data_IF_722994005139
#
_entry.id   IF_722994005139
#
_cell.length_a   1.000
_cell.length_b   1.000
_cell.length_c   1.000
_cell.angle_alpha   90.00
_cell.angle_beta   90.00
_cell.angle_gamma   90.00
#
_symmetry.space_group_name_H-M   'P 1'
#
loop_
_entity.id
_entity.type
_entity.pdbx_description
1 polymer ?
#
# COMPACT_ATOMS: atom_id res chain seq x y z
N UNK A 1 37.18 61.31 -4.48
CA UNK A 1 35.47 61.08 -4.41
C UNK A 1 35.23 60.00 -5.09
N UNK A 2 35.63 58.40 -4.86
CA UNK A 2 35.01 57.41 -5.56
C UNK A 2 33.76 56.81 -4.77
N UNK A 3 32.77 56.89 -5.89
CA UNK A 3 31.19 56.02 -5.49
C UNK A 3 31.59 54.42 -6.17
N UNK A 4 31.36 53.76 -4.59
CA UNK A 4 31.07 52.54 -5.07
C UNK A 4 29.80 52.12 -5.52
N UNK A 5 29.33 51.43 -6.37
CA UNK A 5 27.77 51.09 -6.74
C UNK A 5 27.83 49.96 -6.21
N UNK A 6 26.74 49.39 -5.27
CA UNK A 6 26.78 48.56 -4.89
C UNK A 6 25.75 47.50 -5.73
N UNK A 7 25.99 46.54 -6.41
CA UNK A 7 25.07 45.88 -6.91
C UNK A 7 24.23 45.08 -6.11
N UNK A 8 22.71 45.03 -5.55
CA UNK A 8 22.42 44.44 -4.77
C UNK A 8 21.97 43.01 -5.69
N UNK A 9 22.36 41.59 -6.15
CA UNK A 9 22.06 40.69 -6.53
C UNK A 9 20.84 40.08 -5.88
N UNK A 10 19.38 40.39 -6.04
CA UNK A 10 18.36 39.97 -6.12
C UNK A 10 18.15 38.53 -6.51
N UNK A 11 19.05 37.38 -5.64
CA UNK A 11 18.60 36.06 -5.77
C UNK A 11 16.74 35.62 -5.75
N UNK A 12 16.28 35.60 -6.53
CA UNK A 12 15.13 35.46 -6.79
C UNK A 12 14.96 33.79 -6.32
N UNK A 13 14.39 33.41 -5.06
CA UNK A 13 14.30 32.10 -4.74
C UNK A 13 13.11 31.93 -5.58
N UNK A 14 12.80 31.41 -6.65
CA UNK A 14 12.11 30.06 -7.22
C UNK A 14 11.46 29.31 -6.03
N UNK A 15 10.46 29.76 -5.24
CA UNK A 15 9.48 28.61 -4.48
C UNK A 15 9.33 27.58 -5.09
N UNK A 16 10.09 26.28 -4.79
CA UNK A 16 9.00 25.24 -5.43
C UNK A 16 7.99 25.37 -4.96
N UNK A 17 6.94 25.82 -5.93
CA UNK A 17 5.52 25.13 -5.76
C UNK A 17 5.26 23.77 -5.20
N UNK A 18 5.20 23.14 -4.55
CA UNK A 18 4.81 21.84 -4.07
C UNK A 18 3.19 21.97 -4.64
N UNK A 19 2.87 20.93 -5.95
CA UNK A 19 1.62 21.06 -6.74
C UNK A 19 0.64 20.16 -4.79
N UNK A 20 -0.26 20.94 -5.32
CA UNK A 20 -1.78 20.64 -4.12
C UNK A 20 -1.93 19.39 -4.96
N UNK A 21 -1.88 18.44 -3.37
CA UNK A 21 -2.59 17.15 -3.33
C UNK A 21 -3.56 16.79 -4.21
N UNK A 22 -4.31 16.31 -5.14
CA UNK A 22 -5.72 16.19 -5.76
C UNK A 22 -6.54 15.95 -4.61
N UNK A 23 -7.85 15.60 -4.94
CA UNK A 23 -9.22 15.73 -3.72
C UNK A 23 -9.15 13.96 -3.64
N UNK A 24 -9.21 13.57 -4.88
CA UNK A 24 -9.43 11.95 -4.71
C UNK A 24 -7.94 11.02 -4.27
N UNK A 25 -6.92 11.20 -3.64
CA UNK A 25 -6.15 11.27 -3.11
C UNK A 25 -6.07 11.33 -1.40
N UNK A 26 -7.51 12.09 -1.11
CA UNK A 26 -7.46 12.37 0.40
C UNK A 26 -8.14 10.88 1.27
N UNK A 27 -8.65 9.95 0.22
CA UNK A 27 -8.61 9.05 1.09
C UNK A 27 -8.23 7.85 0.35
N UNK A 28 -7.66 6.65 0.99
CA UNK A 28 -7.17 5.32 0.40
C UNK A 28 -8.83 4.36 0.84
N UNK A 29 -9.44 3.98 0.12
CA UNK A 29 -10.65 2.89 0.54
C UNK A 29 -10.57 1.32 -0.51
N UNK A 30 -9.50 1.13 -1.58
CA UNK A 30 -9.72 0.29 -1.95
C UNK A 30 -7.67 -0.45 -2.59
N UNK A 31 -8.04 -1.59 -3.07
CA UNK A 31 -6.05 -2.15 -3.16
C UNK A 31 -6.65 -3.33 -3.90
N UNK A 32 -5.96 -3.25 -5.01
CA UNK A 32 -5.80 -4.57 -6.26
C UNK A 32 -4.54 -5.56 -5.17
N UNK A 33 -4.67 -6.20 -5.46
CA UNK A 33 -4.15 -7.62 -4.99
C UNK A 33 -3.98 -8.73 -5.79
N UNK A 34 -2.90 -9.06 -6.87
CA UNK A 34 -2.27 -9.98 -7.48
C UNK A 34 -2.33 -10.99 -6.45
N UNK A 35 -2.45 -12.02 -7.21
CA UNK A 35 -2.42 -13.44 -6.07
C UNK A 35 -2.22 -14.88 -6.98
N UNK A 36 -1.56 -15.54 -7.01
CA UNK A 36 -1.63 -17.01 -7.96
C UNK A 36 -2.56 -17.83 -7.55
N UNK A 37 -3.10 -17.53 -6.62
CA UNK A 37 -4.06 -18.66 -6.23
C UNK A 37 -5.47 -17.37 -5.24
N UNK A 38 -6.27 -17.48 -6.22
CA UNK A 38 -7.33 -16.44 -5.28
C UNK A 38 -8.55 -17.43 -4.32
N UNK A 39 -8.17 -18.78 -4.56
CA UNK A 39 -9.13 -19.62 -3.90
C UNK A 39 -8.65 -19.42 -2.14
N UNK A 40 -6.93 -20.30 -2.66
CA UNK A 40 -6.31 -20.20 -0.78
C UNK A 40 -5.96 -18.52 -0.88
N UNK A 41 -6.21 -17.42 -1.23
CA UNK A 41 -6.07 -15.76 -0.67
C UNK A 41 -7.61 -16.16 -0.09
N UNK A 42 -8.39 -16.43 -0.33
CA UNK A 42 -10.04 -15.95 -0.23
C UNK A 42 -10.29 -16.54 1.31
N UNK A 43 -9.74 -18.15 1.01
CA UNK A 43 -10.07 -19.00 2.15
C UNK A 43 -9.48 -18.60 3.49
N UNK A 44 -7.98 -18.33 3.08
CA UNK A 44 -7.00 -17.50 4.52
C UNK A 44 -7.97 -16.58 5.26
N UNK A 45 -8.61 -15.22 4.38
CA UNK A 45 -8.55 -13.90 4.43
C UNK A 45 -10.48 -14.21 5.09
N UNK A 46 -11.00 -14.73 4.74
CA UNK A 46 -12.21 -15.18 5.42
C UNK A 46 -12.37 -15.36 6.78
N UNK A 47 -11.38 -15.90 7.38
CA UNK A 47 -11.31 -16.37 9.12
C UNK A 47 -11.37 -14.83 9.77
N UNK A 48 -10.12 -14.14 8.89
CA UNK A 48 -9.38 -12.84 8.94
C UNK A 48 -9.92 -12.05 9.28
N UNK A 49 -11.67 -11.81 8.89
CA UNK A 49 -12.28 -10.94 8.78
C UNK A 49 -12.55 -10.35 7.59
N UNK A 50 -12.52 -10.87 6.24
CA UNK A 50 -12.73 -10.75 4.81
C UNK A 50 -14.28 -11.19 4.69
N UNK A 51 -15.03 -9.95 4.43
CA UNK A 51 -16.55 -9.98 4.32
C UNK A 51 -17.10 -9.45 2.91
N UNK A 52 -18.17 -9.90 2.53
CA UNK A 52 -19.21 -8.98 1.25
C UNK A 52 -18.64 -9.53 0.30
N UNK A 53 -18.05 -10.92 0.37
CA UNK A 53 -17.59 -11.56 -0.70
C UNK A 53 -18.28 -11.65 -1.99
N UNK A 54 -17.93 -11.31 -3.51
CA UNK A 54 -18.31 -11.41 -4.80
C UNK A 54 -17.22 -11.66 -5.42
N UNK A 55 -17.47 -12.74 -6.43
CA UNK A 55 -16.66 -13.67 -7.35
C UNK A 55 -17.29 -13.73 -8.45
N UNK A 56 -15.71 -13.28 -9.49
CA UNK A 56 -16.34 -12.76 -10.94
C UNK A 56 -14.90 -14.09 -11.51
N UNK A 57 -15.67 -15.51 -11.90
CA UNK A 57 -14.59 -16.37 -12.60
C UNK A 57 -13.92 -16.15 -13.88
N UNK A 58 -14.58 -15.02 -14.69
CA UNK A 58 -14.32 -14.97 -16.31
C UNK A 58 -14.40 -13.26 -16.33
N UNK A 59 -13.50 -12.80 -15.64
CA UNK A 59 -13.39 -11.21 -15.90
C UNK A 59 -12.32 -10.92 -17.07
N UNK A 60 -13.10 -10.72 -18.27
CA UNK A 60 -12.70 -9.78 -19.09
C UNK A 60 -12.09 -7.99 -19.65
N UNK A 61 -11.02 -8.02 -19.40
CA UNK A 61 -10.37 -6.39 -19.18
C UNK A 61 -10.08 -5.84 -20.91
N UNK A 62 -10.22 -5.34 -21.26
CA UNK A 62 -9.76 -4.80 -22.42
C UNK A 62 -9.10 -3.57 -22.16
N UNK A 63 -7.92 -2.74 -22.76
CA UNK A 63 -7.21 -1.50 -22.89
C UNK A 63 -6.16 -1.36 -23.03
N UNK A 64 -5.04 -0.77 -22.66
CA UNK A 64 -3.78 -0.50 -22.81
C UNK A 64 -2.76 -1.24 -21.67
N UNK A 65 -2.00 -1.38 -21.86
CA UNK A 65 -0.86 -2.44 -21.72
C UNK A 65 0.95 -1.65 -21.90
N UNK A 66 1.23 -0.85 -20.70
CA UNK A 66 2.70 0.08 -21.64
C UNK A 66 2.56 0.38 -22.97
N UNK A 67 0.85 1.21 -23.23
CA UNK A 67 0.57 1.90 -24.46
C UNK A 67 0.29 0.83 -25.72
N UNK A 68 0.35 -0.54 -25.55
CA UNK A 68 -0.32 -1.10 -26.30
C UNK A 68 -1.49 -1.80 -26.66
N UNK A 69 -2.37 -2.51 -26.81
CA UNK A 69 -3.44 -2.52 -27.11
C UNK A 69 -3.90 -3.94 -26.30
N UNK A 70 -4.65 -4.45 -25.41
CA UNK A 70 -4.63 -5.58 -24.35
C UNK A 70 -5.52 -6.19 -24.53
N UNK A 71 -6.31 -7.20 -24.39
CA UNK A 71 -7.12 -8.36 -23.60
C UNK A 71 -6.46 -9.04 -22.62
N UNK A 72 -7.42 -9.14 -21.70
CA UNK A 72 -7.35 -10.14 -20.42
C UNK A 72 -7.98 -10.26 -19.79
N UNK A 73 -7.66 -11.95 -19.38
CA UNK A 73 -8.83 -12.69 -18.32
C UNK A 73 -7.77 -12.87 -16.99
N UNK A 74 -9.06 -12.94 -16.24
CA UNK A 74 -9.02 -13.01 -14.86
C UNK A 74 -9.91 -13.50 -14.07
N UNK A 75 -9.70 -14.15 -13.09
CA UNK A 75 -10.03 -14.17 -11.78
C UNK A 75 -10.59 -13.37 -10.72
N UNK A 76 -11.74 -12.71 -10.61
CA UNK A 76 -11.44 -11.73 -9.58
C UNK A 76 -12.37 -11.94 -8.31
N UNK A 77 -11.80 -11.69 -6.73
CA UNK A 77 -12.56 -11.66 -5.44
C UNK A 77 -13.01 -10.50 -4.99
N UNK A 78 -14.11 -9.52 -5.01
CA UNK A 78 -13.74 -8.43 -3.93
C UNK A 78 -14.84 -8.86 -2.50
N UNK A 79 -14.04 -8.10 -2.33
CA UNK A 79 -14.34 -8.02 -0.69
C UNK A 79 -13.97 -6.81 0.03
N UNK A 80 -14.34 -6.63 1.61
CA UNK A 80 -14.25 -5.77 2.62
C UNK A 80 -13.46 -6.57 3.43
N UNK A 81 -11.72 -5.61 4.19
CA UNK A 81 -11.26 -5.75 5.45
C UNK A 81 -11.68 -4.39 6.16
N UNK A 82 -13.12 -4.19 6.63
CA UNK A 82 -13.19 -3.15 7.23
C UNK A 82 -13.51 -2.46 6.80
N UNK A 83 -13.39 -1.02 6.49
CA UNK A 83 -12.78 0.05 5.33
C UNK A 83 -12.36 -0.26 4.23
N UNK A 84 -11.57 -1.17 4.43
CA UNK A 84 -10.69 -1.07 2.98
C UNK A 84 -11.69 -2.58 2.32
N UNK A 85 -12.09 -1.68 0.39
CA UNK A 85 -12.27 -2.85 -0.21
C UNK A 85 -11.16 -3.40 -0.80
N UNK A 86 -11.41 -4.87 -0.91
CA UNK A 86 -9.95 -6.05 -1.36
C UNK A 86 -10.45 -5.95 -2.83
N UNK A 87 -9.52 -5.89 -3.66
CA UNK A 87 -9.82 -6.74 -4.87
C UNK A 87 -8.89 -8.07 -5.51
N UNK A 88 -8.89 -9.11 -4.61
CA UNK A 88 -8.01 -10.23 -4.86
C UNK A 88 -8.00 -10.63 -6.58
N UNK A 89 -6.87 -10.58 -7.53
CA UNK A 89 -7.32 -10.89 -8.74
C UNK A 89 -5.91 -11.80 -9.36
N UNK A 90 -6.21 -12.84 -9.77
CA UNK A 90 -5.56 -14.05 -10.60
C UNK A 90 -5.50 -13.45 -11.62
N UNK A 91 -4.68 -13.25 -12.12
CA UNK A 91 -4.31 -13.32 -13.86
C UNK A 91 -3.99 -14.55 -14.95
N UNK A 92 -4.62 -14.46 -15.76
CA UNK A 92 -4.65 -15.77 -16.85
C UNK A 92 -2.71 -15.85 -17.02
N UNK A 93 -2.89 -17.03 -16.42
CA UNK A 93 -1.11 -17.42 -16.91
C UNK A 93 -1.01 -17.21 -18.61
N UNK A 94 0.52 -17.35 -18.89
CA UNK A 94 0.77 -16.83 -20.03
C UNK A 94 0.74 -15.67 -20.72
N UNK A 95 0.56 -14.69 -19.92
CA UNK A 95 -0.49 -13.30 -20.69
C UNK A 95 0.98 -12.49 -20.38
N UNK A 96 1.65 -11.56 -21.13
CA UNK A 96 1.98 -10.51 -20.94
C UNK A 96 1.60 -9.43 -21.04
N UNK A 97 1.67 -8.77 -19.33
CA UNK A 97 1.24 -7.98 -19.19
C UNK A 97 1.69 -7.51 -17.63
N UNK A 98 1.19 -6.10 -16.98
CA UNK A 98 2.13 -5.47 -15.97
C UNK A 98 1.31 -5.95 -14.23
N UNK A 99 0.40 -7.23 -14.77
CA UNK A 99 0.17 -8.05 -13.60
C UNK A 99 1.18 -9.62 -13.57
N UNK A 100 0.65 -9.97 -14.51
CA UNK A 100 2.05 -11.04 -14.87
C UNK A 100 3.63 -10.50 -14.40
N UNK A 101 4.03 -9.54 -14.61
CA UNK A 101 5.34 -9.02 -14.04
C UNK A 101 5.56 -8.53 -13.37
N UNK A 102 4.07 -8.16 -12.65
CA UNK A 102 4.66 -8.06 -10.87
C UNK A 102 4.59 -9.43 -10.50
N UNK A 103 3.83 -10.61 -10.29
CA UNK A 103 3.82 -11.58 -9.72
C UNK A 103 4.83 -12.66 -10.19
N UNK A 104 5.34 -12.27 -11.52
CA UNK A 104 7.00 -12.67 -11.82
C UNK A 104 7.71 -12.12 -10.89
N UNK A 105 7.82 -10.66 -10.47
CA UNK A 105 9.32 -10.12 -9.88
C UNK A 105 8.79 -10.26 -8.16
N UNK A 106 7.66 -10.28 -7.93
CA UNK A 106 7.52 -9.88 -6.43
C UNK A 106 6.21 -10.84 -5.57
N UNK A 107 5.91 -12.23 -6.16
CA UNK A 107 5.35 -13.10 -6.07
C UNK A 107 3.85 -12.56 -5.32
N UNK A 108 3.02 -13.15 -4.89
CA UNK A 108 1.76 -12.70 -4.42
C UNK A 108 2.01 -11.43 -3.33
N UNK A 109 0.37 -10.20 -3.70
CA UNK A 109 0.93 -8.82 -3.33
C UNK A 109 0.19 -8.08 -3.31
N UNK A 110 0.30 -6.87 -2.99
CA UNK A 110 -0.89 -6.04 -3.00
C UNK A 110 0.08 -5.10 -3.98
N UNK A 111 -0.63 -5.45 -5.47
CA UNK A 111 -0.06 -4.76 -6.76
C UNK A 111 -0.21 -2.65 -6.69
N UNK A 112 -1.05 -2.17 -5.90
CA UNK A 112 -1.79 -1.03 -6.07
C UNK A 112 -2.71 -0.62 -4.87
N UNK A 113 -2.57 0.82 -4.77
CA UNK A 113 -3.61 1.47 -4.46
C UNK A 113 -4.21 1.99 -5.03
N UNK A 114 -5.68 2.10 -5.15
CA UNK A 114 -6.75 2.50 -6.03
C UNK A 114 -7.64 3.76 -5.34
N UNK A 115 -7.63 4.98 -5.98
CA UNK A 115 -8.53 5.95 -5.89
C UNK A 115 -9.54 5.78 -6.65
N UNK A 116 -11.03 6.55 -6.27
CA UNK A 116 -11.67 6.84 -6.87
C UNK A 116 -11.72 8.46 -7.52
N UNK A 117 -12.30 8.49 -9.36
CA UNK A 117 -12.32 9.92 -10.23
C UNK A 117 -14.15 10.02 -10.40
N UNK A 118 -14.38 11.01 -9.98
CA UNK A 118 -15.80 11.05 -9.84
C UNK A 118 -16.37 11.06 -11.31
N UNK A 119 -15.44 11.58 -12.62
CA UNK A 119 -16.04 11.57 -14.19
C UNK A 119 -14.67 10.99 -15.02
N UNK A 120 -14.82 10.61 -16.00
CA UNK A 120 -13.80 10.48 -17.19
C UNK A 120 -12.68 11.59 -17.27
N UNK A 121 -13.94 13.15 -17.01
CA UNK A 121 -13.35 14.06 -17.36
C UNK A 121 -11.72 14.34 -16.10
N UNK A 122 -12.13 14.23 -15.07
CA UNK A 122 -11.32 14.28 -13.75
C UNK A 122 -9.88 13.21 -13.81
N UNK A 123 -10.35 11.70 -14.79
CA UNK A 123 -9.54 10.97 -14.56
C UNK A 123 -8.28 11.16 -15.63
N UNK A 124 -8.72 12.10 -16.76
CA UNK A 124 -7.90 12.94 -18.19
C UNK A 124 -7.35 13.49 -17.28
N UNK A 125 -7.42 14.61 -16.73
CA UNK A 125 -7.03 15.52 -15.96
C UNK A 125 -5.85 14.90 -15.49
N UNK A 126 -6.17 14.02 -14.22
CA UNK A 126 -5.31 13.51 -13.99
C UNK A 126 -4.22 12.54 -14.28
N UNK A 127 -4.52 11.95 -15.37
CA UNK A 127 -3.37 11.35 -16.35
C UNK A 127 -2.61 12.31 -16.75
N UNK A 128 -3.17 13.12 -17.40
CA UNK A 128 -1.87 14.42 -17.94
C UNK A 128 -1.35 14.90 -16.76
N UNK A 129 -1.79 15.62 -15.39
CA UNK A 129 -0.63 15.55 -14.15
C UNK A 129 0.15 14.98 -14.46
N UNK A 130 -0.35 13.46 -13.91
CA UNK A 130 0.83 12.84 -13.48
C UNK A 130 2.02 12.53 -14.81
N UNK A 131 1.21 12.45 -15.68
CA UNK A 131 2.52 12.58 -17.18
C UNK A 131 2.97 13.75 -16.80
N UNK A 132 2.81 15.06 -16.52
CA UNK A 132 3.57 16.15 -16.79
C UNK A 132 4.83 16.42 -15.33
N UNK A 133 4.39 15.43 -14.42
CA UNK A 133 4.86 15.11 -13.32
C UNK A 133 6.27 13.48 -13.60
N UNK A 134 6.14 13.13 -14.72
CA UNK A 134 7.07 12.27 -14.83
C UNK A 134 6.48 10.38 -14.60
N UNK A 135 5.14 10.77 -14.39
CA UNK A 135 4.75 9.28 -13.70
C UNK A 135 3.55 8.96 -15.30
N UNK A 136 3.95 8.37 -15.84
CA UNK A 136 3.30 7.91 -16.91
C UNK A 136 2.34 6.83 -17.01
N UNK A 137 1.07 6.57 -17.85
CA UNK A 137 0.33 5.09 -17.42
C UNK A 137 0.96 3.84 -17.91
N UNK A 138 1.29 3.08 -16.76
CA UNK A 138 1.66 1.89 -16.94
C UNK A 138 1.16 0.96 -17.55
N UNK A 139 -0.74 1.12 -17.22
CA UNK A 139 -2.14 0.30 -17.58
C UNK A 139 -3.25 0.82 -17.73
N UNK A 140 -3.99 0.99 -18.52
CA UNK A 140 -5.56 1.38 -18.61
C UNK A 140 -6.31 0.46 -19.18
N UNK A 141 -7.16 -0.21 -17.93
CA UNK A 141 -8.06 -1.14 -18.40
C UNK A 141 -9.35 -0.68 -18.10
N UNK A 142 -10.74 -1.58 -18.62
CA UNK A 142 -12.18 -1.87 -18.31
C UNK A 142 -12.53 -2.66 -18.66
N UNK A 143 -13.41 -3.17 -17.93
CA UNK A 143 -14.20 -3.76 -17.66
C UNK A 143 -15.81 -3.50 -17.40
N UNK A 144 -16.72 -4.70 -17.57
CA UNK A 144 -18.03 -4.51 -17.71
C UNK A 144 -18.55 -5.35 -16.06
N UNK A 145 -19.08 -4.21 -15.23
CA UNK A 145 -19.75 -4.76 -14.37
C UNK A 145 -21.08 -4.13 -13.63
N UNK A 146 -21.62 -5.73 -13.79
CA UNK A 146 -23.06 -5.00 -13.24
C UNK A 146 -23.86 -4.06 -14.61
N UNK A 147 -23.32 -4.24 -15.64
CA UNK A 147 -23.91 -2.99 -16.95
C UNK A 147 -23.30 -1.77 -16.86
N UNK A 148 -22.38 -1.52 -15.96
CA UNK A 148 -21.63 -0.55 -16.12
C UNK A 148 -20.29 -0.40 -16.68
N UNK A 149 -19.61 0.50 -17.12
CA UNK A 149 -18.17 0.29 -17.86
C UNK A 149 -17.57 0.88 -16.74
N UNK A 150 -16.46 -0.03 -16.03
CA UNK A 150 -15.61 0.60 -14.86
C UNK A 150 -14.24 0.60 -15.35
N UNK A 151 -13.66 1.20 -15.85
CA UNK A 151 -12.24 1.80 -15.88
C UNK A 151 -11.07 2.35 -14.95
N UNK A 152 -10.06 1.37 -14.74
CA UNK A 152 -8.90 1.84 -13.96
C UNK A 152 -7.65 2.12 -14.78
N UNK A 153 -7.02 3.32 -14.03
CA UNK A 153 -5.64 3.42 -14.54
C UNK A 153 -4.56 3.54 -13.89
N UNK A 154 -3.23 2.63 -14.22
CA UNK A 154 -2.76 3.16 -13.19
C UNK A 154 -1.19 3.21 -13.78
N UNK A 155 -0.99 3.97 -12.97
CA UNK A 155 0.61 4.77 -13.23
C UNK A 155 1.68 3.88 -12.63
N UNK A 156 3.12 4.24 -13.71
CA UNK A 156 4.20 3.69 -13.41
C UNK A 156 5.10 3.83 -12.38
N UNK A 157 4.36 4.20 -11.38
CA UNK A 157 4.50 4.37 -9.84
C UNK A 157 5.87 3.58 -9.14
N UNK A 158 5.85 2.37 -9.40
CA UNK A 158 6.50 1.84 -8.85
C UNK A 158 8.15 1.36 -8.82
N UNK A 159 8.54 1.72 -9.95
CA UNK A 159 9.99 2.33 -9.62
C UNK A 159 10.88 2.65 -8.50
N UNK A 160 10.06 4.21 -8.93
CA UNK A 160 10.50 5.55 -7.76
C UNK A 160 9.61 4.57 -6.04
N UNK A 161 8.44 5.22 -6.73
CA UNK A 161 7.57 5.06 -5.13
C UNK A 161 7.26 4.10 -4.76
N UNK A 162 7.44 3.10 -5.50
CA UNK A 162 7.59 1.33 -4.80
C UNK A 162 6.32 0.21 -4.30
N UNK A 163 5.48 1.10 -5.16
CA UNK A 163 3.77 0.28 -5.18
C UNK A 163 3.42 1.24 -6.90
N UNK A 164 2.09 0.59 -7.04
CA UNK A 164 1.59 1.00 -8.40
C UNK A 164 0.32 2.16 -7.91
N UNK A 165 0.37 3.43 -8.20
CA UNK A 165 -1.12 4.46 -7.82
C UNK A 165 -1.71 3.79 -8.81
N UNK A 166 -3.13 3.90 -8.39
CA UNK A 166 -4.40 3.78 -9.51
C UNK A 166 -5.19 4.63 -9.11
N UNK A 167 -6.05 4.94 -10.63
CA UNK A 167 -7.16 5.02 -10.29
C UNK A 167 -8.27 4.47 -10.81
N UNK A 168 -9.69 4.58 -10.10
CA UNK A 168 -11.13 3.62 -11.00
C UNK A 168 -11.79 5.05 -11.19
N UNK A 169 -12.58 5.18 -12.28
CA UNK A 169 -14.09 5.38 -12.61
C UNK A 169 -14.99 4.94 -12.51
N UNK A 170 -16.13 4.48 -11.70
CA UNK A 170 -17.20 3.46 -11.33
C UNK A 170 -18.03 4.36 -11.83
N UNK A 171 -19.25 4.48 -12.92
CA UNK A 171 -20.04 4.99 -13.19
C UNK A 171 -21.42 5.08 -12.09
N UNK A 172 -21.24 6.11 -11.85
CA UNK A 172 -22.62 6.16 -10.72
C UNK A 172 -21.52 5.57 -9.17
N UNK A 173 -20.68 6.01 -9.32
CA UNK A 173 -20.07 5.73 -7.88
C UNK A 173 -19.94 3.96 -7.66
N UNK A 174 -18.25 3.57 -7.33
CA UNK A 174 -18.15 2.66 -6.31
C UNK A 174 -19.23 2.25 -5.62
N UNK A 175 -19.13 0.90 -5.25
CA UNK A 175 -19.88 0.53 -4.09
C UNK A 175 -19.28 1.09 -2.88
N UNK A 176 -20.25 1.24 -2.08
CA UNK A 176 -19.21 1.73 -0.21
C UNK A 176 -18.53 0.63 0.15
N UNK A 177 -17.24 1.39 1.20
CA UNK A 177 -16.57 0.38 1.53
C UNK A 177 -17.43 0.28 3.06
N UNK A 178 -16.50 -1.17 3.58
CA UNK A 178 -17.12 -1.92 4.49
C UNK A 178 -17.10 -0.76 5.74
N UNK A 179 -17.04 -1.26 7.15
CA UNK A 179 -17.58 -0.66 8.19
C UNK A 179 -15.91 -0.15 8.41
N UNK A 180 -15.89 0.70 9.34
CA UNK A 180 -14.60 1.73 9.50
C UNK A 180 -14.22 0.82 10.54
N UNK A 181 -12.59 0.74 10.65
CA UNK A 181 -11.58 0.84 11.45
C UNK A 181 -11.10 -0.62 11.81
N UNK A 182 -11.29 -1.49 10.82
CA UNK A 182 -10.38 -2.72 10.93
C UNK A 182 -8.83 -2.41 10.38
N UNK A 183 -8.92 -1.70 9.17
CA UNK A 183 -7.41 -1.21 9.11
C UNK A 183 -7.37 0.05 8.87
N UNK A 184 -6.24 0.74 9.69
CA UNK A 184 -5.69 1.57 10.06
C UNK A 184 -4.37 1.94 9.15
N UNK A 185 -3.54 1.31 8.70
CA UNK A 185 -2.59 1.64 7.58
C UNK A 185 -2.12 0.77 6.82
N UNK A 186 -1.66 1.16 5.45
CA UNK A 186 -0.86 0.08 4.69
C UNK A 186 0.77 0.34 4.95
N UNK A 187 1.60 -0.52 4.94
CA UNK A 187 3.20 -0.12 5.29
C UNK A 187 3.89 -1.22 4.28
N UNK A 188 4.58 -0.10 3.53
CA UNK A 188 5.56 -0.39 2.02
C UNK A 188 7.15 -0.32 3.16
N UNK A 189 8.12 -1.66 2.58
CA UNK A 189 9.20 -1.50 3.06
C UNK A 189 9.82 -1.38 1.87
N UNK A 190 11.03 -0.69 2.16
CA UNK A 190 11.79 0.00 1.31
C UNK A 190 13.10 0.03 1.71
N UNK A 191 14.17 0.21 0.82
CA UNK A 191 15.72 0.54 1.02
C UNK A 191 15.99 1.66 2.03
N UNK A 192 15.22 3.19 1.29
CA UNK A 192 15.39 4.28 1.85
C UNK A 192 14.68 5.08 1.68
N UNK A 193 14.45 5.91 2.70
CA UNK A 193 13.32 6.45 2.89
C UNK A 193 12.95 7.69 2.09
N UNK A 194 14.38 8.73 2.32
CA UNK A 194 14.34 9.87 1.77
C UNK A 194 14.07 9.89 0.04
N UNK A 195 14.59 9.08 -0.74
CA UNK A 195 14.44 9.18 -2.58
C UNK A 195 12.94 8.28 -2.60
N UNK A 196 12.38 7.90 -1.76
CA UNK A 196 10.85 7.73 -1.77
C UNK A 196 9.99 8.72 -1.47
N UNK A 197 10.62 9.50 -0.41
CA UNK A 197 9.33 10.56 0.02
C UNK A 197 9.34 11.39 -1.23
N UNK A 198 11.02 11.78 -1.36
CA UNK A 198 11.20 12.75 -2.54
C UNK A 198 10.38 13.00 -3.68
N UNK A 199 10.15 11.54 -4.41
CA UNK A 199 9.38 11.16 -4.93
C UNK A 199 7.74 11.26 -5.25
N UNK A 200 7.37 11.09 -3.99
CA UNK A 200 5.81 11.06 -3.51
C UNK A 200 5.39 12.70 -3.45
N UNK A 201 6.48 13.11 -2.70
CA UNK A 201 6.61 15.04 -3.07
C UNK A 201 6.26 15.55 -4.03
N UNK A 202 7.17 15.28 -5.04
CA UNK A 202 6.89 15.82 -6.68
C UNK A 202 6.13 15.49 -7.33
N UNK A 203 4.95 14.12 -7.13
CA UNK A 203 3.56 14.10 -7.25
C UNK A 203 2.61 14.68 -6.21
N UNK A 204 3.02 15.31 -5.79
CA UNK A 204 2.18 16.37 -4.71
C UNK A 204 1.04 15.35 -3.86
N UNK A 205 1.78 14.70 -3.42
CA UNK A 205 2.09 14.01 -1.92
C UNK A 205 2.17 14.25 -0.93
N UNK A 206 2.11 14.51 0.85
CA UNK A 206 2.83 14.77 1.77
C UNK A 206 4.08 14.35 1.64
N UNK A 207 5.17 14.93 2.41
CA UNK A 207 6.62 14.49 2.79
C UNK A 207 6.22 13.48 3.95
N UNK A 208 7.09 12.43 4.06
CA UNK A 208 7.34 11.64 5.17
C UNK A 208 7.27 12.31 6.49
N UNK A 209 7.19 11.70 7.46
CA UNK A 209 7.28 12.29 9.07
C UNK A 209 8.52 11.43 9.63
N UNK A 210 9.64 11.69 9.40
CA UNK A 210 10.89 10.46 9.14
C UNK A 210 10.76 10.55 11.06
N UNK A 211 11.12 8.42 11.58
CA UNK A 211 11.54 8.65 12.96
C UNK A 211 12.64 7.65 12.83
N UNK A 212 13.11 7.79 13.82
CA UNK A 212 14.04 6.79 14.24
C UNK A 212 13.64 5.74 15.28
N UNK A 213 13.38 4.73 14.67
CA UNK A 213 12.52 3.64 15.65
C UNK A 213 13.78 2.48 16.20
N UNK A 214 13.31 2.56 17.82
CA UNK A 214 14.52 1.68 18.07
C UNK A 214 13.49 0.65 19.31
N UNK A 215 13.69 -0.59 18.58
CA UNK A 215 12.69 -1.47 19.91
C UNK A 215 13.12 -1.55 20.87
N UNK A 216 12.38 -1.77 21.93
CA UNK A 216 12.49 -2.35 23.33
C UNK A 216 13.17 -3.85 23.11
N UNK A 217 14.18 -4.19 24.31
CA UNK A 217 14.98 -5.40 24.88
C UNK A 217 14.05 -6.54 24.87
N UNK A 218 12.47 -6.10 24.78
CA UNK A 218 11.58 -7.24 24.65
C UNK A 218 11.54 -7.58 23.48
N UNK A 219 11.59 -7.35 22.84
CA UNK A 219 11.26 -7.60 21.25
C UNK A 219 11.90 -8.68 20.53
N UNK A 220 10.93 -9.76 19.80
CA UNK A 220 11.07 -10.77 19.28
C UNK A 220 11.32 -10.80 17.42
N UNK A 221 12.14 -11.86 17.25
CA UNK A 221 11.85 -12.88 15.45
C UNK A 221 11.57 -13.75 15.85
N UNK A 222 10.85 -14.67 15.63
CA UNK A 222 10.58 -15.94 15.42
C UNK A 222 10.50 -16.86 17.06
N UNK A 223 10.14 -15.84 17.98
CA UNK A 223 10.75 -16.19 19.23
C UNK A 223 11.69 -15.98 20.22
N UNK A 224 12.63 -15.34 19.23
CA UNK A 224 13.80 -15.29 19.37
C UNK A 224 14.54 -14.12 19.57
N UNK A 225 15.10 -13.44 21.05
CA UNK A 225 15.75 -11.63 20.80
C UNK A 225 15.86 -11.02 19.85
N UNK A 226 15.09 -10.10 19.26
CA UNK A 226 15.68 -9.53 18.18
C UNK A 226 15.76 -7.70 18.90
N UNK A 227 17.00 -7.44 18.60
CA UNK A 227 16.98 -5.59 19.06
C UNK A 227 17.76 -5.50 17.73
N UNK A 228 17.53 -4.13 17.06
CA UNK A 228 18.30 -3.46 15.78
C UNK A 228 17.17 -1.93 15.89
N UNK A 229 17.73 -0.97 15.29
CA UNK A 229 17.41 0.03 14.71
C UNK A 229 16.68 0.64 13.40
N UNK A 230 15.79 1.04 13.02
CA UNK A 230 15.23 0.99 11.46
C UNK A 230 14.58 2.56 11.67
N UNK A 231 14.75 3.14 10.47
CA UNK A 231 13.72 4.41 10.02
C UNK A 231 12.16 4.07 9.74
N UNK A 232 11.61 4.81 10.20
CA UNK A 232 10.21 5.34 9.87
C UNK A 232 9.44 5.96 8.82
N UNK A 233 8.81 6.40 8.36
CA UNK A 233 8.31 7.18 7.65
C UNK A 233 7.10 7.52 7.67
N UNK A 234 6.03 8.32 8.40
CA UNK A 234 4.76 8.56 8.26
C UNK A 234 3.82 9.59 7.45
N UNK A 235 2.93 9.17 6.49
CA UNK A 235 2.67 9.35 5.84
C UNK A 235 0.70 9.57 6.04
N UNK A 236 0.56 10.70 6.66
CA UNK A 236 -0.98 10.36 7.35
C UNK A 236 -2.16 11.54 6.35
N UNK A 237 -3.42 10.87 6.30
CA UNK A 237 -4.09 11.19 5.67
C UNK A 237 -5.32 11.33 6.54
N UNK A 238 -6.39 11.85 6.94
CA UNK A 238 -7.95 11.76 7.48
C UNK A 238 -8.07 10.78 7.97
N UNK A 239 -8.18 9.46 7.58
CA UNK A 239 -8.59 8.02 7.77
C UNK A 239 -7.69 7.10 7.60
N UNK A 240 -6.39 7.25 7.04
CA UNK A 240 -5.44 6.20 6.33
C UNK A 240 -4.52 6.75 6.81
N UNK A 241 -3.55 5.95 7.23
CA UNK A 241 -1.92 6.26 6.90
C UNK A 241 -1.10 5.32 6.18
N UNK A 242 0.27 5.81 6.03
CA UNK A 242 1.05 4.77 5.51
C UNK A 242 2.20 4.63 6.04
N UNK A 243 3.10 3.47 6.44
CA UNK A 243 3.41 3.59 7.46
C UNK A 243 4.88 2.81 6.86
N UNK A 244 5.99 4.19 5.87
CA UNK A 244 7.13 3.43 5.49
C UNK A 244 8.17 2.71 6.26
N UNK A 245 8.65 1.88 6.05
CA UNK A 245 9.81 1.20 6.77
C UNK A 245 11.31 0.89 6.09
N UNK A 246 12.27 1.47 6.37
CA UNK A 246 13.31 1.11 5.81
C UNK A 246 14.35 0.84 7.08
N UNK A 247 14.61 -0.91 6.93
CA UNK A 247 14.96 -1.67 8.15
C UNK A 247 16.57 -2.57 7.79
N UNK A 248 17.40 -2.31 8.36
CA UNK A 248 18.86 -3.34 7.93
C UNK A 248 19.09 -4.31 7.81
N UNK A 249 19.38 -5.21 7.09
CA UNK A 249 19.84 -6.62 6.51
C UNK A 249 20.21 -7.19 8.00
N UNK A 250 20.37 -7.04 8.66
CA UNK A 250 20.78 -7.51 9.83
C UNK A 250 20.67 -7.02 11.38
N UNK A 251 20.51 -7.46 12.29
CA UNK A 251 19.88 -8.52 12.83
C UNK A 251 18.94 -9.67 11.74
N UNK A 252 18.25 -10.79 11.45
CA UNK A 252 17.33 -11.16 10.58
C UNK A 252 16.06 -10.72 11.49
N UNK A 253 15.15 -10.04 10.57
CA UNK A 253 14.07 -9.41 10.56
C UNK A 253 12.90 -9.64 9.36
N UNK A 254 11.46 -9.50 9.69
CA UNK A 254 10.31 -9.32 8.86
C UNK A 254 10.60 -8.69 7.60
N UNK A 255 10.89 -7.17 7.83
CA UNK A 255 11.42 -6.48 6.46
C UNK A 255 12.62 -7.02 5.84
N UNK A 256 13.93 -7.54 6.00
CA UNK A 256 14.63 -7.79 5.69
C UNK A 256 14.55 -8.97 4.73
N UNK A 257 13.24 -10.29 5.40
CA UNK A 257 13.06 -11.51 4.82
C UNK A 257 12.39 -10.40 3.33
N UNK A 258 11.49 -9.91 3.56
CA UNK A 258 10.40 -9.59 2.34
C UNK A 258 11.28 -8.64 1.74
N UNK A 259 12.06 -7.98 2.36
CA UNK A 259 12.75 -6.80 1.08
C UNK A 259 13.68 -8.29 -0.09
N UNK A 260 14.16 -9.62 0.58
CA UNK A 260 14.85 -10.13 -0.26
C UNK A 260 13.99 -11.27 -0.74
N UNK A 261 12.58 -11.59 -0.81
CA UNK A 261 12.04 -12.35 -1.42
C UNK A 261 10.73 -11.42 -2.16
N UNK A 262 10.70 -10.38 -1.96
CA UNK A 262 9.65 -9.40 -2.61
C UNK A 262 9.83 -8.51 -3.13
N UNK A 263 11.21 -8.18 -2.98
CA UNK A 263 11.42 -6.41 -3.04
C UNK A 263 11.19 -5.77 -2.33
N UNK A 264 11.02 -4.19 -2.89
CA UNK A 264 10.64 -3.34 -2.27
C UNK A 264 8.67 -3.06 -2.72
N UNK A 265 8.44 -2.94 -1.54
CA UNK A 265 7.02 -2.51 -1.86
C UNK A 265 5.66 -2.59 -0.72
N UNK A 266 4.54 -3.28 -0.59
CA UNK A 266 3.73 -3.33 0.22
C UNK A 266 3.78 -4.33 1.17
N UNK A 267 4.13 -4.64 2.56
CA UNK A 267 4.57 -6.09 3.16
C UNK A 267 3.54 -6.04 4.27
N UNK A 268 2.57 -5.21 5.00
CA UNK A 268 1.58 -5.51 5.93
C UNK A 268 0.61 -4.66 5.96
N UNK A 269 -0.66 -4.92 6.51
CA UNK A 269 -1.86 -4.10 6.84
C UNK A 269 -1.48 -3.73 8.38
N UNK A 270 -1.86 -3.20 8.65
CA UNK A 270 -1.66 -2.79 10.30
C UNK A 270 -3.47 -2.71 10.78
N UNK A 271 -3.68 -3.49 11.57
CA UNK A 271 -5.10 -3.65 12.44
C UNK A 271 -4.54 -3.43 13.63
N UNK A 272 -5.79 -2.32 14.36
CA UNK A 272 -5.55 -2.20 15.51
C UNK A 272 -6.77 -3.13 16.52
N UNK A 273 -6.47 -3.21 17.38
CA UNK A 273 -6.78 -4.35 18.04
C UNK A 273 -7.08 -3.90 19.59
N UNK A 274 -8.16 -3.75 19.84
CA UNK A 274 -8.43 -3.80 21.96
C UNK A 274 -7.66 -4.65 22.67
N UNK A 275 -7.70 -5.98 22.31
CA UNK A 275 -6.70 -6.90 23.50
C UNK A 275 -5.55 -7.74 22.51
N UNK A 276 -4.66 -7.44 22.58
CA UNK A 276 -3.20 -7.80 21.01
C UNK A 276 -3.26 -9.71 21.63
N UNK A 277 -3.56 -9.73 22.81
CA UNK A 277 -3.09 -11.61 23.66
C UNK A 277 -4.37 -12.41 22.82
N UNK A 278 -5.53 -11.78 22.82
CA UNK A 278 -6.47 -12.46 22.44
C UNK A 278 -6.87 -12.39 20.99
N UNK A 279 -6.38 -11.36 20.35
CA UNK A 279 -6.33 -11.33 18.86
C UNK A 279 -5.11 -12.73 18.34
N UNK A 280 -3.94 -12.31 18.87
CA UNK A 280 -2.86 -13.25 18.57
C UNK A 280 -3.18 -14.71 18.64
N UNK A 281 -3.85 -14.88 20.15
CA UNK A 281 -4.60 -16.58 19.99
C UNK A 281 -5.82 -16.29 19.37
N UNK A 282 -6.30 -15.64 18.67
CA UNK A 282 -7.40 -16.16 17.62
C UNK A 282 -6.69 -16.72 16.09
N UNK A 283 -4.93 -15.94 15.42
CA UNK A 283 -4.42 -15.95 14.54
C UNK A 283 -3.91 -17.39 14.77
N UNK A 284 -3.50 -17.68 16.13
CA UNK A 284 -2.55 -19.11 15.93
C UNK A 284 -3.67 -20.42 15.75
N UNK A 285 -4.78 -20.20 16.72
CA UNK A 285 -5.78 -21.04 16.07
C UNK A 285 -6.15 -21.54 14.80
N UNK A 286 -6.11 -20.24 14.21
CA UNK A 286 -6.11 -20.69 12.39
C UNK A 286 -4.82 -21.13 11.68
N UNK A 287 -3.89 -21.35 12.55
CA UNK A 287 -2.32 -21.47 12.04
C UNK A 287 -1.09 -20.52 11.42
N UNK A 288 -1.69 -19.24 11.66
CA UNK A 288 -0.83 -18.60 11.52
C UNK A 288 0.08 -17.77 12.84
N UNK A 289 0.83 -17.87 13.17
CA UNK A 289 1.98 -17.92 14.41
C UNK A 289 2.27 -16.05 14.18
N UNK A 290 3.21 -15.81 15.21
CA UNK A 290 3.58 -14.49 15.81
C UNK A 290 5.13 -14.79 15.06
N UNK A 291 5.47 -14.06 14.08
CA UNK A 291 6.66 -14.02 13.33
C UNK A 291 7.60 -12.62 13.72
N UNK A 292 7.28 -11.19 14.41
CA UNK A 292 7.86 -10.79 14.97
C UNK A 292 6.90 -10.08 15.61
N UNK A 293 7.41 -9.41 17.13
CA UNK A 293 7.11 -8.74 18.19
C UNK A 293 8.08 -7.59 18.60
N UNK A 294 7.31 -6.35 19.21
CA UNK A 294 7.75 -5.47 19.89
C UNK A 294 6.49 -4.84 20.93
N UNK A 295 7.13 -3.06 20.86
CA UNK A 295 6.45 -2.38 21.97
C UNK A 295 7.50 -0.87 21.41
N UNK A 296 6.95 0.29 21.84
CA UNK A 296 6.92 1.63 21.88
C UNK A 296 6.69 1.89 23.10
N UNK A 297 7.04 3.17 23.45
CA UNK A 297 6.97 3.63 25.01
C UNK A 297 7.09 2.83 26.50
N UNK A 298 6.47 3.27 27.50
CA UNK A 298 6.84 2.40 28.69
C UNK A 298 4.88 1.93 28.25
N UNK A 299 5.09 0.53 28.17
CA UNK A 299 3.91 -0.34 28.15
C UNK A 299 2.62 -0.26 28.94
N UNK A 300 1.62 -0.10 28.82
CA UNK A 300 0.81 0.29 29.35
C UNK A 300 0.68 1.55 30.12
N UNK A 301 1.57 2.71 29.94
CA UNK A 301 0.96 4.12 29.93
C UNK A 301 0.82 4.17 28.84
N UNK A 302 -0.34 5.49 28.78
CA UNK A 302 -0.11 6.68 27.27
C UNK A 302 0.61 6.82 26.75
N UNK A 303 0.24 6.84 25.30
CA UNK A 303 1.09 7.06 24.25
C UNK A 303 2.16 5.79 24.16
N UNK A 304 2.16 4.69 24.54
CA UNK A 304 2.84 3.13 24.36
C UNK A 304 1.73 2.05 23.67
N UNK A 305 2.15 1.17 23.48
CA UNK A 305 2.14 0.30 22.88
C UNK A 305 2.56 -0.73 22.38
N UNK A 306 2.11 -2.10 21.80
CA UNK A 306 2.75 -3.43 21.62
C UNK A 306 2.06 -3.77 20.26
N UNK A 307 2.54 -4.68 19.70
CA UNK A 307 2.55 -5.28 18.37
C UNK A 307 2.86 -6.28 18.15
N UNK A 308 2.30 -7.03 17.41
CA UNK A 308 2.59 -8.49 16.75
C UNK A 308 2.19 -8.73 15.48
N UNK A 309 3.47 -9.00 14.56
CA UNK A 309 3.04 -9.08 13.09
C UNK A 309 2.48 -10.96 13.15
N UNK A 310 1.76 -11.43 12.77
CA UNK A 310 1.38 -12.27 12.24
C UNK A 310 1.89 -12.72 10.67
N UNK A 311 1.99 -13.49 10.57
CA UNK A 311 2.63 -14.77 9.30
C UNK A 311 1.59 -14.81 8.85
N UNK A 312 0.83 -14.64 8.21
CA UNK A 312 -0.51 -14.60 6.51
C UNK A 312 0.45 -14.28 5.72
N UNK A 313 1.70 -13.94 5.34
CA UNK A 313 2.27 -14.09 3.77
C UNK A 313 2.18 -15.51 2.65
N UNK A 314 1.72 -16.38 3.13
CA UNK A 314 0.90 -17.69 2.82
C UNK A 314 -0.04 -17.72 1.89
N UNK A 315 -0.82 -16.43 2.23
CA UNK A 315 -2.65 -16.15 2.04
C UNK A 315 -2.59 -15.26 0.92
N UNK A 316 -1.18 -14.95 0.30
CA UNK A 316 -1.75 -13.48 -0.44
C UNK A 316 -0.70 -12.88 -0.72
N UNK A 317 0.87 -12.93 0.41
CA UNK A 317 2.03 -11.98 0.27
C UNK A 317 1.97 -11.01 1.34
N UNK A 318 0.68 -10.84 2.13
CA UNK A 318 0.95 -10.02 2.92
C UNK A 318 0.91 -10.66 4.48
N UNK A 319 1.50 -9.86 5.46
CA UNK A 319 1.32 -9.62 6.93
C UNK A 319 0.48 -9.19 7.37
N UNK A 320 -0.16 -9.47 8.56
CA UNK A 320 -1.03 -8.74 9.61
C UNK A 320 0.01 -8.45 10.91
N UNK A 321 0.11 -7.03 10.90
CA UNK A 321 0.76 -6.37 11.93
C UNK A 321 -0.79 -5.92 13.21
N UNK A 322 -1.30 -6.70 14.10
CA UNK A 322 -2.19 -6.33 15.32
C UNK A 322 -1.14 -5.45 15.81
N UNK A 323 -2.18 -4.22 16.54
CA UNK A 323 -1.51 -3.35 17.18
C UNK A 323 -2.25 -2.77 18.21
N UNK A 324 -2.27 -3.21 19.57
CA UNK A 324 -2.42 -2.43 20.52
C UNK A 324 -1.72 -1.25 21.17
N UNK A 325 -2.52 -0.21 21.09
CA UNK A 325 -2.15 1.43 21.40
C UNK A 325 -2.94 1.78 23.30
N UNK A 326 -2.13 1.86 24.39
CA UNK A 326 -2.65 2.33 25.37
C UNK A 326 -2.84 4.27 25.55
N UNK A 327 -3.99 4.32 25.39
CA UNK A 327 -4.23 5.86 25.51
C UNK A 327 -4.81 6.29 26.99
#
# INVERSE_FOLDING_TARGET
MKLLSYLVLVCALAGVSHAEMPACYQSVNRVVWLVQNVDLAKQGWIPLGLTDIHEYPDVVLTGQDHGKPVKMWAWEITGHLGNLTVEMIQPAEGQLNAWNDFLGKHGDGIFSIVHEVSSPAEMTKEISRMHALGAGVLQQLSLDRDGKRVTYTYFDTEPQGKFVLGLVYWPGGAPPAGAPGKVSYIAPVVRELEPVSAYWQKLGFPAFRMEHATPRQDSTYRGKPLWFAFEVGYQNYTQFSYEWIAAPATPPNIYAGFLKAHKEGIQHLGMPVDNLSKAVSGYEKLGYHVWQSGAWGDVGKKDSGQYDYMDTSSIGGVSVELIHAYM
#
